data_IF_082959930548
#
_entry.id   IF_082959930548
#
_cell.length_a   1.000
_cell.length_b   1.000
_cell.length_c   1.000
_cell.angle_alpha   90.00
_cell.angle_beta   90.00
_cell.angle_gamma   90.00
#
_symmetry.space_group_name_H-M   'P 1'
#
loop_
_entity.id
_entity.type
_entity.pdbx_description
1 polymer ?
#
# COMPACT_ATOMS: atom_id res chain seq x y z
N UNK A 1 -4.90 -0.59 24.73
CA UNK A 1 -5.66 -1.42 23.86
C UNK A 1 -5.17 -0.99 22.73
N UNK A 2 -5.46 -1.68 21.69
CA UNK A 2 -5.12 -0.89 19.87
C UNK A 2 -6.27 -1.48 20.09
N UNK A 3 -7.31 -0.59 18.79
CA UNK A 3 -8.14 -0.55 18.01
C UNK A 3 -7.76 -1.02 16.68
N UNK A 4 -8.38 -2.21 16.12
CA UNK A 4 -8.51 -2.75 14.81
C UNK A 4 -9.44 -2.74 13.86
N UNK A 5 -9.87 -1.78 12.77
CA UNK A 5 -10.82 -1.84 12.22
C UNK A 5 -10.21 -2.97 10.96
N UNK A 6 -11.66 -2.93 10.19
CA UNK A 6 -11.15 -3.58 8.85
C UNK A 6 -11.19 -5.65 9.25
N UNK A 7 -10.19 -6.44 8.06
CA UNK A 7 -10.32 -6.03 6.82
C UNK A 7 -11.23 -5.49 5.88
N UNK A 8 -10.44 -4.63 4.79
CA UNK A 8 -11.75 -4.52 3.98
C UNK A 8 -11.30 -5.18 2.53
N UNK A 9 -12.10 -5.62 1.84
CA UNK A 9 -11.69 -6.32 0.51
C UNK A 9 -11.81 -7.80 0.49
N UNK A 10 -11.45 -9.02 -0.02
CA UNK A 10 -11.75 -10.40 -0.48
C UNK A 10 -11.08 -10.77 0.26
N UNK A 11 -11.78 -12.12 0.34
CA UNK A 11 -11.09 -13.24 1.60
C UNK A 11 -9.85 -14.23 0.69
N UNK A 12 -9.36 -13.29 -0.19
CA UNK A 12 -7.91 -14.05 -1.56
C UNK A 12 -6.58 -13.95 -0.72
N UNK A 13 -5.14 -14.55 -0.83
CA UNK A 13 -3.83 -14.32 -0.75
C UNK A 13 -3.60 -14.64 0.76
N UNK A 14 -2.59 -14.54 1.56
CA UNK A 14 -1.77 -14.73 1.89
C UNK A 14 -2.11 -13.58 3.24
N UNK A 15 -2.89 -13.98 4.43
CA UNK A 15 -2.84 -12.83 5.74
C UNK A 15 -1.54 -12.63 6.37
N UNK A 16 -1.36 -11.38 6.84
CA UNK A 16 -0.59 -10.81 7.50
C UNK A 16 -0.59 -9.62 8.42
N UNK A 17 0.27 -9.46 9.64
CA UNK A 17 0.41 -8.53 10.47
C UNK A 17 1.68 -8.29 11.09
N UNK A 18 2.07 -6.76 10.79
CA UNK A 18 3.14 -6.20 11.26
C UNK A 18 3.30 -6.02 12.59
N UNK A 19 2.33 -6.43 13.27
CA UNK A 19 2.19 -6.40 14.89
C UNK A 19 1.82 -5.03 15.17
N UNK A 20 1.71 -4.58 16.69
CA UNK A 20 1.41 -3.48 17.39
C UNK A 20 2.27 -2.61 18.30
N UNK A 21 3.96 -2.93 18.06
CA UNK A 21 4.43 -2.68 18.79
C UNK A 21 5.54 -1.55 18.26
N UNK A 22 5.04 -0.38 17.49
CA UNK A 22 5.81 0.20 17.30
C UNK A 22 4.35 2.32 17.20
N UNK A 23 5.53 2.68 17.12
CA UNK A 23 5.11 4.37 17.83
C UNK A 23 4.08 5.07 16.65
N UNK A 24 4.33 4.69 15.60
CA UNK A 24 3.46 5.13 14.09
C UNK A 24 4.33 4.65 13.02
N UNK A 25 3.31 5.22 11.98
CA UNK A 25 3.68 4.67 10.53
C UNK A 25 5.05 6.58 9.88
N UNK A 26 6.49 6.21 9.86
CA UNK A 26 6.90 7.30 9.17
C UNK A 26 7.11 7.05 7.55
N UNK A 27 6.78 5.91 6.85
CA UNK A 27 6.59 6.09 5.02
C UNK A 27 5.77 4.59 5.28
N UNK A 28 4.52 4.85 3.71
CA UNK A 28 4.51 3.84 3.22
C UNK A 28 5.02 3.88 1.89
N UNK A 29 5.20 2.64 1.37
CA UNK A 29 5.46 2.74 -0.06
C UNK A 29 4.83 1.75 -0.99
N UNK A 30 3.81 2.17 -2.16
CA UNK A 30 2.63 1.08 -2.74
C UNK A 30 3.49 0.67 -3.94
N UNK A 31 3.44 -0.65 -4.48
CA UNK A 31 3.73 -0.90 -5.91
C UNK A 31 2.28 -1.46 -6.63
N UNK A 32 2.01 -0.03 -7.46
CA UNK A 32 0.38 -0.42 -7.88
C UNK A 32 0.18 -0.11 -9.85
N UNK A 33 -0.52 -0.97 -10.27
CA UNK A 33 -0.94 -0.61 -11.61
C UNK A 33 -2.21 -0.55 -11.85
N UNK A 34 -2.92 -1.36 -12.61
CA UNK A 34 -4.44 -1.59 -12.48
C UNK A 34 -5.29 -2.00 -11.02
N UNK A 35 -4.42 -2.37 -10.15
CA UNK A 35 -4.39 -2.49 -8.34
C UNK A 35 -3.09 -2.41 -7.81
N UNK A 36 -3.40 -2.54 -6.49
CA UNK A 36 -2.42 -2.75 -5.37
C UNK A 36 -1.37 -3.88 -5.64
N UNK A 37 -0.07 -4.15 -6.10
CA UNK A 37 0.56 -5.46 -6.30
C UNK A 37 0.94 -5.70 -4.67
N UNK A 38 1.55 -4.15 -3.85
CA UNK A 38 2.38 -5.03 -2.66
C UNK A 38 2.51 -3.37 -1.93
N UNK A 39 2.43 -3.53 -0.61
CA UNK A 39 2.39 -2.54 0.33
C UNK A 39 3.75 -2.91 1.28
N UNK A 40 4.63 -1.75 1.80
CA UNK A 40 5.46 -1.90 2.67
C UNK A 40 5.97 -0.38 3.15
N UNK A 41 5.87 -0.49 4.78
CA UNK A 41 5.95 0.55 5.78
C UNK A 41 7.29 0.63 6.06
N UNK A 42 7.65 1.82 6.50
CA UNK A 42 8.46 2.22 7.30
C UNK A 42 7.83 2.52 9.14
N UNK A 43 8.16 1.74 9.86
CA UNK A 43 7.93 2.20 11.53
C UNK A 43 8.33 2.75 11.72
N UNK A 44 7.61 3.90 12.84
CA UNK A 44 8.85 4.58 14.29
C UNK A 44 8.86 3.34 15.16
N UNK A 45 9.94 3.17 16.17
CA UNK A 45 9.80 2.41 16.77
C UNK A 45 11.24 3.05 18.00
N UNK A 46 10.36 3.70 19.38
CA UNK A 46 11.06 4.46 20.07
C UNK A 46 11.90 5.35 19.06
N UNK A 47 11.51 5.98 18.09
CA UNK A 47 12.63 7.27 17.44
C UNK A 47 13.03 6.66 16.18
N UNK A 48 13.28 5.13 16.26
CA UNK A 48 14.17 4.70 14.95
C UNK A 48 13.45 4.31 13.98
N UNK A 49 13.95 4.15 12.87
CA UNK A 49 12.99 3.92 11.45
C UNK A 49 13.49 2.18 12.01
N UNK A 50 11.77 1.51 11.43
CA UNK A 50 12.20 -0.01 11.44
C UNK A 50 11.56 -0.68 10.32
N UNK A 51 12.08 -1.18 8.99
CA UNK A 51 11.57 -1.65 7.67
C UNK A 51 10.85 -2.58 8.06
N UNK A 52 9.54 -2.87 7.60
CA UNK A 52 8.73 -3.80 7.52
C UNK A 52 8.70 -5.16 6.36
N UNK A 53 8.29 -6.08 6.26
CA UNK A 53 8.08 -6.54 5.32
C UNK A 53 7.46 -6.33 4.31
N UNK A 54 7.49 -6.86 3.03
CA UNK A 54 6.80 -6.52 1.64
C UNK A 54 6.16 -6.94 1.98
N UNK A 55 4.76 -6.79 1.64
CA UNK A 55 3.30 -8.02 1.40
C UNK A 55 2.83 -7.37 0.27
N UNK A 56 2.94 -8.55 -0.33
CA UNK A 56 2.35 -9.03 -1.80
C UNK A 56 3.74 -8.95 -3.15
N UNK A 57 3.03 -9.11 -4.59
CA UNK A 57 4.25 -9.84 -5.22
C UNK A 57 5.29 -8.34 -6.14
N UNK A 58 6.14 -8.70 -6.92
CA UNK A 58 6.55 -7.80 -7.46
C UNK A 58 5.99 -6.62 -8.66
N UNK A 59 4.60 -7.03 -8.57
CA UNK A 59 4.02 -6.20 -9.90
C UNK A 59 4.08 -6.86 -10.94
N UNK A 60 3.34 -6.39 -12.23
CA UNK A 60 3.77 -6.52 -13.39
C UNK A 60 4.84 -5.92 -14.18
N UNK A 61 4.48 -5.81 -15.81
CA UNK A 61 5.02 -4.62 -16.20
C UNK A 61 5.00 -3.63 -16.31
N UNK A 62 3.78 -3.00 -15.81
CA UNK A 62 3.32 -2.11 -15.71
C UNK A 62 3.29 -1.20 -14.70
N UNK A 63 3.94 -0.96 -13.95
CA UNK A 63 3.91 -0.77 -12.72
C UNK A 63 4.68 0.99 -12.08
N UNK A 64 3.81 1.59 -10.70
CA UNK A 64 3.98 2.64 -10.49
C UNK A 64 4.20 2.15 -8.93
N UNK A 65 5.83 2.75 -8.57
CA UNK A 65 5.99 3.11 -7.40
C UNK A 65 5.57 3.89 -6.71
N UNK A 66 5.23 4.55 -5.44
CA UNK A 66 4.71 5.80 -4.83
C UNK A 66 5.33 5.72 -3.71
N UNK A 67 5.59 6.55 -3.02
CA UNK A 67 5.87 6.72 -1.60
C UNK A 67 5.94 7.46 -0.85
N UNK A 68 5.04 8.03 0.12
CA UNK A 68 4.63 8.66 0.91
C UNK A 68 5.36 8.99 2.14
N UNK A 69 5.64 9.86 2.77
CA UNK A 69 6.26 9.91 4.03
C UNK A 69 5.61 10.96 5.07
N UNK A 70 5.14 10.51 6.31
CA UNK A 70 4.39 10.70 7.48
C UNK A 70 4.84 12.76 7.62
N UNK A 71 5.68 13.23 7.15
CA UNK A 71 5.88 14.12 7.50
C UNK A 71 5.36 15.21 6.27
N UNK A 72 4.77 14.22 4.92
CA UNK A 72 4.22 15.06 3.89
C UNK A 72 2.37 14.88 4.10
N UNK A 73 2.26 13.52 5.63
CA UNK A 73 1.17 13.74 5.36
C UNK A 73 0.56 14.04 6.82
N UNK A 74 -0.25 15.30 6.77
CA UNK A 74 -0.83 15.94 8.10
C UNK A 74 -1.47 15.59 8.87
N UNK A 75 -1.09 15.67 10.01
CA UNK A 75 -1.18 15.31 11.54
C UNK A 75 -2.51 16.30 11.98
N UNK A 76 -3.49 15.67 11.66
CA UNK A 76 -4.83 16.39 12.76
C UNK A 76 -5.25 14.83 14.11
N UNK A 77 -5.12 15.91 15.12
CA UNK A 77 -6.02 15.07 16.29
C UNK A 77 -5.30 13.31 16.62
N UNK A 78 -4.18 13.25 15.85
CA UNK A 78 -3.74 12.04 16.35
C UNK A 78 -3.74 10.76 15.27
N UNK A 79 -4.65 11.17 14.11
CA UNK A 79 -5.09 10.33 13.24
C UNK A 79 -4.31 10.66 12.06
N UNK A 80 -3.60 9.22 11.45
CA UNK A 80 -3.56 9.45 9.99
C UNK A 80 -4.72 9.81 9.08
N UNK A 81 -3.94 11.23 8.30
CA UNK A 81 -4.87 11.94 7.49
C UNK A 81 -5.07 10.62 6.30
N UNK A 82 -5.97 10.12 5.66
CA UNK A 82 -6.79 9.37 4.45
C UNK A 82 -5.34 9.62 3.87
N UNK A 83 -4.57 8.31 3.46
CA UNK A 83 -3.64 8.19 1.73
C UNK A 83 -4.77 7.96 1.30
N UNK A 84 -4.89 9.08 0.31
CA UNK A 84 -5.37 9.38 -0.81
C UNK A 84 -4.23 9.15 -1.85
N UNK A 85 -3.83 7.78 -2.80
CA UNK A 85 -2.95 8.11 -3.78
C UNK A 85 -3.69 7.89 -5.02
N UNK A 86 -3.27 9.26 -5.41
CA UNK A 86 -4.11 8.64 -7.67
C UNK A 86 -3.77 8.02 -8.35
N UNK A 87 -5.01 6.92 -8.44
CA UNK A 87 -4.65 5.93 -9.47
C UNK A 87 -4.28 6.68 -11.04
N UNK A 88 -3.22 6.20 -11.59
CA UNK A 88 -3.53 6.61 -12.81
C UNK A 88 -4.98 5.73 -13.52
N UNK A 89 -5.15 6.63 -14.45
CA UNK A 89 -6.18 5.80 -15.03
C UNK A 89 -5.38 5.10 -16.16
N UNK A 90 -5.05 3.82 -16.35
CA UNK A 90 -4.11 3.11 -17.39
C UNK A 90 -5.48 2.66 -18.39
N UNK A 91 -5.03 3.05 -19.32
CA UNK A 91 -5.73 3.00 -20.94
C UNK A 91 -6.19 1.60 -21.03
N UNK A 92 -7.34 1.10 -21.04
CA UNK A 92 -8.24 0.32 -21.40
C UNK A 92 -7.43 -0.29 -22.56
N UNK A 93 -6.07 -1.37 -22.80
CA UNK A 93 -5.84 -1.71 -23.82
C UNK A 93 -6.90 -2.51 -24.06
N UNK A 94 -7.71 -2.62 -25.19
CA UNK A 94 -8.75 -2.94 -25.48
C UNK A 94 -7.75 -4.36 -26.50
N UNK A 95 -7.98 -5.43 -26.03
CA UNK A 95 -7.35 -6.89 -26.29
C UNK A 95 -7.94 -6.93 -27.48
N UNK A 96 -7.60 -6.60 -28.87
CA UNK A 96 -8.13 -7.12 -30.06
C UNK A 96 -8.22 -8.63 -30.11
N UNK A 97 -9.46 -9.23 -29.99
CA UNK A 97 -9.56 -10.10 -30.53
C UNK A 97 -9.32 -10.44 -31.91
N UNK A 98 -7.86 -10.73 -31.95
CA UNK A 98 -7.72 -11.64 -33.03
C UNK A 98 -8.64 -12.96 -33.19
N UNK A 99 -9.50 -12.72 -34.85
CA UNK A 99 -10.16 -13.28 -35.23
C UNK A 99 -9.47 -14.28 -35.98
N UNK A 100 -8.70 -15.64 -35.89
CA UNK A 100 -8.72 -16.68 -36.60
C UNK A 100 -9.51 -16.91 -37.48
N UNK A 101 -9.20 -17.10 -38.99
CA UNK A 101 -9.51 -17.33 -40.19
C UNK A 101 -9.75 -18.67 -40.15
#
# INVERSE_FOLDING_TARGET
MTEVVGPWGGNGGTAWDDGKYYNGVREITLVYGNCINSIRLIYDKNGKPVKAEKHGGTGGNNTVVETKSLASMGQADGYLIPLEFDYPKVPKVNSGKTKND
#
